data_IF_548262596156
#
_entry.id   IF_548262596156
#
_cell.length_a   1.000
_cell.length_b   1.000
_cell.length_c   1.000
_cell.angle_alpha   90.00
_cell.angle_beta   90.00
_cell.angle_gamma   90.00
#
_symmetry.space_group_name_H-M   'P 1'
#
loop_
_entity.id
_entity.type
_entity.pdbx_description
1 polymer ?
#
# COMPACT_ATOMS: atom_id res chain seq x y z
N UNK A 1 -21.50 -39.69 25.81
CA UNK A 1 -20.69 -39.01 27.02
C UNK A 1 -19.37 -38.03 26.88
N UNK A 2 -19.32 -36.78 26.99
CA UNK A 2 -18.16 -35.75 26.63
C UNK A 2 -17.34 -35.79 27.56
N UNK A 3 -16.24 -36.18 27.52
CA UNK A 3 -15.54 -36.69 28.58
C UNK A 3 -14.58 -34.81 29.00
N UNK A 4 -14.79 -34.29 29.86
CA UNK A 4 -14.73 -32.82 30.24
C UNK A 4 -13.25 -32.89 30.59
N UNK A 5 -12.26 -32.39 29.81
CA UNK A 5 -10.74 -32.09 29.89
C UNK A 5 -10.66 -30.95 30.79
N UNK A 6 -9.95 -31.47 32.41
CA UNK A 6 -9.53 -30.72 32.75
C UNK A 6 -8.52 -29.79 33.00
N UNK A 7 -8.31 -28.22 31.99
CA UNK A 7 -7.36 -27.48 32.16
C UNK A 7 -6.70 -27.79 33.13
N UNK A 8 -5.32 -27.85 33.47
CA UNK A 8 -4.34 -27.34 34.29
C UNK A 8 -4.15 -26.07 34.07
N UNK A 9 -4.38 -24.92 34.78
CA UNK A 9 -3.35 -23.75 35.06
C UNK A 9 -1.66 -24.50 35.39
N UNK A 10 -1.10 -23.67 34.05
CA UNK A 10 0.56 -23.50 33.95
C UNK A 10 0.58 -22.74 34.98
N UNK A 11 1.65 -23.33 36.02
CA UNK A 11 1.90 -22.07 37.20
C UNK A 11 3.15 -21.41 36.50
N UNK A 12 2.76 -20.02 36.41
CA UNK A 12 4.27 -19.20 36.01
C UNK A 12 4.95 -18.64 36.84
N UNK A 13 6.18 -19.03 36.74
CA UNK A 13 7.18 -18.81 38.08
C UNK A 13 6.95 -17.19 38.02
N UNK A 14 6.92 -16.82 39.63
CA UNK A 14 6.32 -15.39 39.57
C UNK A 14 7.75 -14.95 40.57
N UNK A 15 8.41 -14.04 40.47
CA UNK A 15 9.85 -13.27 41.09
C UNK A 15 9.05 -13.05 42.42
N UNK A 16 9.85 -13.52 43.61
CA UNK A 16 9.92 -13.24 44.69
C UNK A 16 10.40 -11.93 46.00
N UNK A 17 11.09 -11.76 44.94
CA UNK A 17 11.80 -10.47 45.22
C UNK A 17 12.39 -9.55 44.15
N UNK A 18 13.37 -8.50 44.45
CA UNK A 18 13.48 -7.73 43.52
C UNK A 18 15.02 -7.98 42.67
N UNK A 19 15.55 -8.78 43.27
CA UNK A 19 16.50 -9.44 42.82
C UNK A 19 16.08 -10.68 41.69
N UNK A 20 15.43 -12.06 41.57
CA UNK A 20 14.86 -12.51 41.04
C UNK A 20 13.88 -11.79 39.67
N UNK A 21 13.20 -10.56 40.00
CA UNK A 21 12.34 -9.65 38.99
C UNK A 21 13.77 -9.55 37.89
N UNK A 22 15.34 -8.36 38.24
CA UNK A 22 16.06 -8.42 37.90
C UNK A 22 16.57 -9.61 36.83
N UNK A 23 16.71 -10.51 37.36
CA UNK A 23 16.79 -11.80 36.36
C UNK A 23 16.31 -11.83 35.54
N UNK A 24 14.49 -11.59 35.76
CA UNK A 24 13.85 -11.93 34.76
C UNK A 24 13.95 -10.81 33.43
N UNK A 25 14.13 -9.29 34.19
CA UNK A 25 14.05 -8.74 33.23
C UNK A 25 15.57 -9.02 32.04
N UNK A 26 16.46 -9.17 32.61
CA UNK A 26 17.97 -9.69 31.92
C UNK A 26 17.43 -10.63 31.10
N UNK A 27 16.75 -12.15 31.12
CA UNK A 27 16.02 -13.39 30.55
C UNK A 27 15.15 -12.18 29.25
N UNK A 28 14.13 -11.45 29.72
CA UNK A 28 13.51 -11.09 28.97
C UNK A 28 14.19 -10.22 27.72
N UNK A 29 15.68 -9.48 27.97
CA UNK A 29 16.26 -8.22 27.31
C UNK A 29 16.79 -9.23 26.11
N UNK A 30 17.27 -10.43 26.78
CA UNK A 30 17.53 -11.61 26.12
C UNK A 30 17.28 -12.28 24.90
N UNK A 31 16.13 -12.40 25.21
CA UNK A 31 14.82 -13.05 24.50
C UNK A 31 14.49 -12.19 23.84
N UNK A 32 14.08 -10.96 23.66
CA UNK A 32 13.65 -9.52 22.79
C UNK A 32 14.85 -9.72 21.71
N UNK A 33 16.31 -9.38 22.24
CA UNK A 33 17.24 -9.60 21.08
C UNK A 33 17.46 -10.57 20.07
N UNK A 34 17.49 -11.37 20.56
CA UNK A 34 17.14 -12.92 19.78
C UNK A 34 16.01 -12.99 19.12
N UNK A 35 14.86 -12.32 19.62
CA UNK A 35 13.92 -11.95 18.66
C UNK A 35 14.18 -10.88 17.21
N UNK A 36 14.75 -9.92 17.48
CA UNK A 36 14.89 -8.63 16.67
C UNK A 36 16.32 -9.30 15.68
N UNK A 37 17.12 -10.53 16.28
CA UNK A 37 17.94 -10.94 15.43
C UNK A 37 17.26 -11.91 14.55
N UNK A 38 16.65 -12.79 14.88
CA UNK A 38 15.69 -13.58 13.58
C UNK A 38 15.21 -12.43 12.85
N UNK A 39 14.18 -11.98 13.68
CA UNK A 39 13.47 -10.36 12.24
C UNK A 39 14.17 -9.81 11.46
N UNK A 40 15.33 -9.64 12.15
CA UNK A 40 16.34 -8.93 11.03
C UNK A 40 16.84 -9.60 9.74
N UNK A 41 17.34 -10.99 10.05
CA UNK A 41 18.11 -11.61 9.27
C UNK A 41 17.33 -12.55 8.39
N UNK A 42 15.38 -12.22 8.57
CA UNK A 42 14.18 -12.55 7.88
C UNK A 42 14.00 -11.12 6.60
N UNK A 43 14.19 -10.34 7.31
CA UNK A 43 13.96 -9.21 6.44
C UNK A 43 15.31 -9.06 5.53
N UNK A 44 16.31 -9.35 5.74
CA UNK A 44 17.78 -9.54 5.13
C UNK A 44 17.35 -10.23 3.48
N UNK A 45 16.72 -11.56 4.01
CA UNK A 45 16.21 -12.86 3.38
C UNK A 45 15.11 -12.20 2.61
N UNK A 46 14.35 -11.56 3.10
CA UNK A 46 12.86 -11.36 1.69
C UNK A 46 13.49 -9.90 0.82
N UNK A 47 14.43 -9.14 1.27
CA UNK A 47 14.87 -8.01 0.63
C UNK A 47 15.63 -8.66 -0.76
N UNK A 48 16.79 -9.41 -0.30
CA UNK A 48 17.39 -10.77 -1.40
C UNK A 48 16.55 -11.20 -2.64
N UNK A 49 15.35 -12.09 -1.71
CA UNK A 49 14.37 -12.58 -2.71
C UNK A 49 14.04 -11.82 -3.53
N UNK A 50 13.07 -10.76 -2.88
CA UNK A 50 12.96 -8.99 -3.60
C UNK A 50 14.04 -8.76 -5.07
N UNK A 51 14.79 -9.00 -4.65
CA UNK A 51 15.97 -8.10 -5.55
C UNK A 51 16.24 -9.02 -6.64
N UNK A 52 16.67 -9.91 -6.68
CA UNK A 52 16.64 -11.44 -7.41
C UNK A 52 14.99 -11.38 -8.55
N UNK A 53 13.73 -11.13 -7.67
CA UNK A 53 12.43 -11.58 -8.82
C UNK A 53 12.84 -9.90 -9.57
N UNK A 54 12.69 -9.14 -8.68
CA UNK A 54 12.80 -7.46 -9.35
C UNK A 54 13.75 -7.48 -10.92
N UNK A 55 15.14 -8.37 -10.50
CA UNK A 55 15.79 -8.92 -11.62
C UNK A 55 14.72 -9.69 -13.15
N UNK A 56 14.92 -10.76 -12.45
CA UNK A 56 13.98 -11.44 -13.56
C UNK A 56 12.86 -11.09 -14.05
N UNK A 57 11.96 -9.99 -12.93
CA UNK A 57 10.86 -9.09 -13.88
C UNK A 57 11.11 -7.87 -15.00
N UNK A 58 12.18 -7.32 -14.20
CA UNK A 58 12.54 -5.97 -15.36
C UNK A 58 13.30 -6.99 -16.75
N UNK A 59 13.98 -7.92 -16.91
CA UNK A 59 14.34 -8.19 -17.96
C UNK A 59 13.15 -8.68 -19.22
N UNK A 60 11.82 -9.47 -18.57
CA UNK A 60 10.93 -9.32 -19.01
C UNK A 60 10.29 -8.25 -19.67
N UNK A 61 9.87 -7.28 -18.56
CA UNK A 61 9.53 -5.53 -18.80
C UNK A 61 10.17 -5.04 -19.75
N UNK A 62 11.73 -5.44 -20.48
CA UNK A 62 12.27 -4.93 -20.85
C UNK A 62 11.93 -6.00 -22.37
N UNK A 63 11.54 -6.90 -22.71
CA UNK A 63 11.52 -7.68 -23.68
C UNK A 63 9.57 -7.28 -24.27
N UNK A 64 8.97 -7.12 -23.15
CA UNK A 64 7.51 -6.79 -23.40
C UNK A 64 7.63 -5.02 -23.97
N UNK A 65 8.29 -4.84 -23.46
CA UNK A 65 8.55 -2.78 -23.97
C UNK A 65 9.33 -2.96 -25.59
N UNK A 66 10.30 -3.84 -25.92
CA UNK A 66 10.68 -3.66 -27.55
C UNK A 66 9.67 -4.87 -27.76
N UNK A 67 8.70 -5.44 -28.09
CA UNK A 67 7.99 -6.13 -28.61
C UNK A 67 6.68 -4.88 -28.74
N UNK A 68 6.44 -4.14 -27.97
CA UNK A 68 5.47 -3.07 -27.88
C UNK A 68 5.83 -2.41 -28.84
N UNK A 69 7.18 -1.61 -28.98
CA UNK A 69 7.68 -0.62 -29.42
C UNK A 69 7.63 -1.46 -30.69
N UNK A 70 8.21 -2.19 -31.02
CA UNK A 70 7.80 -2.68 -32.63
C UNK A 70 6.72 -3.09 -33.06
N UNK A 71 5.73 -3.10 -32.64
CA UNK A 71 4.07 -3.69 -32.68
C UNK A 71 3.44 -2.16 -33.00
N UNK A 72 3.96 -0.60 -32.48
CA UNK A 72 4.09 0.51 -32.72
C UNK A 72 4.06 0.84 -33.90
N UNK A 73 5.45 0.09 -34.23
CA UNK A 73 5.95 1.11 -35.37
C UNK A 73 5.21 0.14 -36.49
N UNK A 74 5.26 -1.01 -36.31
CA UNK A 74 4.49 -1.69 -37.49
C UNK A 74 2.36 -1.02 -37.94
N UNK A 75 2.06 -0.84 -36.22
CA UNK A 75 0.57 0.00 -36.68
C UNK A 75 0.78 1.07 -37.16
N UNK A 76 1.74 1.78 -36.71
CA UNK A 76 1.92 3.98 -37.69
C UNK A 76 2.00 3.14 -38.92
N UNK A 77 3.31 2.42 -39.04
CA UNK A 77 3.27 2.73 -40.69
C UNK A 77 2.14 2.21 -41.71
N UNK A 78 1.23 1.43 -40.94
CA UNK A 78 0.27 0.81 -42.13
C UNK A 78 -0.96 1.50 -41.33
N UNK A 79 -1.38 2.37 -40.86
CA UNK A 79 -2.33 2.79 -39.98
C UNK A 79 -3.61 3.02 -40.70
N UNK A 80 -3.63 3.67 -41.91
CA UNK A 80 -4.54 3.40 -43.44
C UNK A 80 -4.85 2.20 -43.83
N UNK A 81 -4.53 1.42 -44.03
CA UNK A 81 -4.76 0.25 -44.24
C UNK A 81 -5.50 -0.78 -42.87
N UNK A 82 -4.90 -0.68 -41.85
CA UNK A 82 -5.47 -1.62 -40.92
C UNK A 82 -6.23 -0.49 -40.04
N UNK A 83 -7.01 0.45 -40.21
CA UNK A 83 -8.34 1.33 -40.42
C UNK A 83 -9.16 1.65 -40.83
N UNK A 84 -9.11 1.23 -42.14
CA UNK A 84 -9.69 0.99 -43.20
C UNK A 84 -10.18 2.49 -44.03
N UNK A 85 -9.07 3.56 -43.47
CA UNK A 85 -9.16 4.96 -43.74
C UNK A 85 -9.46 5.75 -42.58
N UNK A 86 -9.52 4.73 -41.36
CA UNK A 86 -10.06 5.85 -40.12
C UNK A 86 -11.54 5.04 -39.65
N UNK A 87 -12.31 4.11 -40.54
CA UNK A 87 -13.61 3.61 -40.40
C UNK A 87 -13.54 3.06 -38.79
N UNK A 88 -12.52 2.41 -38.45
CA UNK A 88 -12.57 1.32 -37.24
C UNK A 88 -10.81 1.66 -36.80
N UNK A 89 -11.20 1.45 -35.30
CA UNK A 89 -9.86 1.80 -34.61
C UNK A 89 -9.20 0.87 -34.04
N UNK A 90 -9.77 -0.41 -34.28
CA UNK A 90 -9.16 -1.44 -33.41
C UNK A 90 -8.75 -2.65 -34.83
N UNK A 91 -7.76 -3.35 -34.27
CA UNK A 91 -7.37 -4.41 -35.01
C UNK A 91 -7.33 -5.68 -34.18
N UNK A 92 -8.29 -6.59 -34.72
CA UNK A 92 -8.78 -8.21 -33.55
C UNK A 92 -7.64 -9.09 -34.54
N UNK A 93 -6.62 -9.78 -33.52
CA UNK A 93 -5.95 -11.25 -34.12
C UNK A 93 -6.38 -11.86 -32.68
N UNK A 94 -6.54 -13.35 -33.45
CA UNK A 94 -6.54 -14.69 -32.50
C UNK A 94 -6.00 -14.68 -31.40
N UNK A 95 -4.96 -13.98 -30.86
CA UNK A 95 -4.56 -13.78 -29.44
C UNK A 95 -4.43 -12.75 -28.82
N UNK A 96 -5.75 -11.48 -29.25
CA UNK A 96 -5.90 -10.39 -28.50
C UNK A 96 -5.94 -9.02 -29.65
N UNK A 97 -6.13 -7.80 -28.94
CA UNK A 97 -6.42 -7.04 -30.26
C UNK A 97 -5.54 -5.69 -29.71
N UNK A 98 -5.19 -5.06 -31.04
CA UNK A 98 -4.63 -2.87 -30.64
C UNK A 98 -5.09 -2.59 -31.24
N UNK A 99 -5.22 -0.93 -31.03
CA UNK A 99 -5.84 0.09 -31.03
C UNK A 99 -6.04 1.46 -31.37
N UNK A 100 -6.35 2.30 -31.39
CA UNK A 100 -5.73 3.83 -31.67
C UNK A 100 -6.51 4.40 -30.83
N UNK A 101 -6.22 4.77 -29.02
CA UNK A 101 -6.85 5.48 -28.67
C UNK A 101 -6.52 7.33 -28.24
N UNK A 102 -7.82 7.86 -28.23
CA UNK A 102 -7.76 9.65 -27.83
C UNK A 102 -7.05 9.18 -26.19
N UNK A 103 -6.29 9.36 -25.81
CA UNK A 103 -6.09 9.48 -24.30
C UNK A 103 -6.64 10.85 -24.01
N UNK A 104 -7.66 10.33 -22.64
CA UNK A 104 -8.14 11.49 -21.90
C UNK A 104 -7.08 12.84 -21.92
N UNK A 105 -7.77 13.70 -21.33
CA UNK A 105 -6.66 14.97 -20.39
C UNK A 105 -6.90 14.27 -19.56
N UNK A 106 -5.80 14.89 -18.54
CA UNK A 106 -5.21 14.33 -17.42
C UNK A 106 -4.89 15.26 -16.64
N UNK A 107 -5.08 15.36 -15.13
CA UNK A 107 -4.78 16.87 -14.50
C UNK A 107 -4.05 16.36 -13.51
N UNK A 108 -2.13 16.42 -12.98
CA UNK A 108 -1.53 16.93 -12.46
C UNK A 108 -1.06 17.27 -11.25
N UNK A 109 -0.95 17.37 -10.32
CA UNK A 109 -0.98 18.21 -9.55
C UNK A 109 0.77 18.21 -8.79
N UNK A 110 1.31 19.14 -8.60
CA UNK A 110 3.02 18.72 -8.08
C UNK A 110 2.76 19.42 -6.77
N UNK A 111 2.79 20.42 -6.22
CA UNK A 111 2.11 21.08 -4.91
C UNK A 111 0.21 21.22 -4.34
N UNK A 112 0.41 19.87 -3.94
CA UNK A 112 -1.23 20.04 -3.45
C UNK A 112 -1.63 21.36 -2.43
N UNK A 113 -0.90 22.09 -1.44
CA UNK A 113 -0.84 22.50 -1.00
C UNK A 113 -1.15 24.11 -1.37
N UNK A 114 -0.23 24.30 -2.58
CA UNK A 114 -0.24 25.47 -2.82
C UNK A 114 -1.35 25.77 -3.84
N UNK A 115 -1.76 24.58 -4.95
CA UNK A 115 -3.20 24.05 -5.42
C UNK A 115 -4.12 24.31 -4.89
N UNK A 116 -4.33 23.70 -3.96
CA UNK A 116 -6.02 24.30 -2.78
C UNK A 116 -5.89 25.74 -2.19
N UNK A 117 -4.77 26.62 -1.94
CA UNK A 117 -4.83 27.73 -1.44
C UNK A 117 -5.02 28.55 -3.30
N UNK A 118 -4.28 28.53 -4.11
CA UNK A 118 -4.96 29.14 -5.08
C UNK A 118 -6.42 28.59 -6.15
N UNK A 119 -7.06 27.69 -5.58
CA UNK A 119 -7.95 27.02 -5.79
C UNK A 119 -9.20 27.77 -4.91
N UNK A 120 -8.54 27.96 -3.87
CA UNK A 120 -9.77 29.21 -2.73
C UNK A 120 -9.47 30.53 -3.14
N UNK A 121 -8.71 30.90 -3.28
CA UNK A 121 -8.52 32.23 -3.89
C UNK A 121 -9.24 32.59 -5.69
N UNK A 122 -8.83 32.03 -6.21
CA UNK A 122 -9.96 31.91 -7.19
C UNK A 122 -11.54 31.64 -7.32
N UNK A 123 -12.10 30.96 -5.84
CA UNK A 123 -13.10 30.87 -6.06
C UNK A 123 -13.84 29.43 -6.61
N UNK A 124 -12.66 28.87 -6.88
CA UNK A 124 -13.26 27.26 -6.96
C UNK A 124 -13.37 25.98 -6.25
N UNK A 125 -13.59 26.39 -5.42
CA UNK A 125 -14.07 25.38 -3.87
C UNK A 125 -14.55 24.01 -4.62
N UNK A 126 -15.25 23.91 -5.46
CA UNK A 126 -15.51 22.57 -6.44
C UNK A 126 -14.77 21.52 -6.75
N UNK A 127 -13.80 22.19 -6.81
CA UNK A 127 -12.60 21.46 -6.82
C UNK A 127 -11.85 20.67 -5.71
N UNK A 128 -12.14 21.63 -4.76
CA UNK A 128 -11.52 20.76 -3.49
C UNK A 128 -12.48 19.66 -2.78
N UNK A 129 -12.01 18.48 -2.25
CA UNK A 129 -12.44 17.96 -1.92
C UNK A 129 -12.50 17.95 0.04
N UNK A 130 -13.18 17.97 0.94
CA UNK A 130 -13.05 18.13 2.14
C UNK A 130 -13.26 16.67 2.94
N UNK A 131 -12.67 16.48 3.91
CA UNK A 131 -12.94 15.51 4.60
C UNK A 131 -13.03 15.78 5.66
N UNK A 132 -13.76 15.57 6.81
CA UNK A 132 -14.24 15.70 8.16
C UNK A 132 -13.60 14.51 9.05
N UNK A 133 -12.83 14.46 9.83
CA UNK A 133 -12.43 13.92 11.01
C UNK A 133 -12.63 14.23 12.39
N UNK A 134 -13.48 13.01 13.23
CA UNK A 134 -13.41 13.41 14.95
C UNK A 134 -11.97 14.14 14.91
N UNK A 135 -11.60 15.38 15.89
CA UNK A 135 -10.34 15.72 16.16
C UNK A 135 -10.62 15.15 18.11
N UNK A 136 -9.72 14.36 18.13
CA UNK A 136 -9.57 13.76 19.45
C UNK A 136 -8.67 14.37 20.13
N UNK A 137 -7.90 15.80 19.93
CA UNK A 137 -7.20 16.49 20.91
C UNK A 137 -8.10 17.45 21.63
N UNK A 138 -8.99 17.66 20.75
CA UNK A 138 -10.26 18.92 21.05
C UNK A 138 -10.74 17.97 21.85
N UNK A 139 -11.56 16.46 21.25
CA UNK A 139 -11.95 15.43 22.84
C UNK A 139 -11.42 15.80 23.88
N UNK A 140 -10.37 15.49 24.05
CA UNK A 140 -9.69 15.18 25.12
C UNK A 140 -9.97 16.84 26.43
N UNK A 141 -9.82 17.93 25.95
CA UNK A 141 -9.56 19.05 26.28
C UNK A 141 -10.83 19.65 27.02
N UNK A 142 -12.02 18.66 26.57
CA UNK A 142 -13.70 18.62 26.50
C UNK A 142 -14.19 17.28 27.10
N UNK A 143 -13.46 16.58 28.26
CA UNK A 143 -13.92 15.08 28.54
C UNK A 143 -15.62 14.91 29.18
N UNK A 144 -16.07 16.19 29.89
CA UNK A 144 -17.17 16.09 30.12
C UNK A 144 -18.56 16.28 29.07
N UNK A 145 -18.00 16.96 27.96
CA UNK A 145 -18.95 17.19 26.68
C UNK A 145 -19.06 16.10 25.79
N UNK A 146 -17.34 14.78 25.94
CA UNK A 146 -17.40 13.99 24.81
C UNK A 146 -17.95 12.86 25.48
N UNK A 147 -18.33 12.99 26.91
CA UNK A 147 -18.79 11.62 27.55
C UNK A 147 -20.36 11.27 26.76
N UNK A 148 -21.20 12.95 26.60
CA UNK A 148 -22.04 12.80 26.28
C UNK A 148 -22.45 12.56 24.54
N UNK A 149 -21.49 11.92 23.62
CA UNK A 149 -21.36 11.55 22.54
C UNK A 149 -21.23 10.25 22.71
N UNK A 150 -22.37 9.92 21.77
CA UNK A 150 -22.48 7.91 22.00
C UNK A 150 -21.48 7.88 20.87
N UNK A 151 -21.18 6.16 21.22
CA UNK A 151 -20.08 5.83 20.42
C UNK A 151 -18.49 6.37 20.65
N UNK A 152 -18.07 7.06 21.93
CA UNK A 152 -16.28 7.81 22.14
C UNK A 152 -16.60 7.09 23.71
N UNK A 153 -15.21 6.22 23.75
CA UNK A 153 -14.71 5.99 25.16
C UNK A 153 -13.35 6.12 25.60
#
# INVERSE_FOLDING_TARGET
MVTKKRIKRLVTPVPRNLEEAAEFLTKIGVEKREIEKIQTGLNDRIEGLKADAMGDVNDHNEKISQLVEGLFAFAESRRDELTEGGKRKTVDLPTGWFGWRKTPPSVSIRNVKSVITILKELGLERFVRVKEEPDKKAMLKEPEVVKLVKGVS
#
